data_IF_561402971989
#
_entry.id   IF_561402971989
#
_cell.length_a   1.000
_cell.length_b   1.000
_cell.length_c   1.000
_cell.angle_alpha   90.00
_cell.angle_beta   90.00
_cell.angle_gamma   90.00
#
_symmetry.space_group_name_H-M   'P 1'
#
loop_
_entity.id
_entity.type
_entity.pdbx_description
1 polymer ?
#
# COMPACT_ATOMS: atom_id res chain seq x y z
N UNK A 1 -62.12 -8.88 20.65
CA UNK A 1 -61.09 -8.35 21.26
C UNK A 1 -60.27 -9.36 21.40
N UNK A 2 -59.00 -9.28 20.70
CA UNK A 2 -57.79 -10.10 21.07
C UNK A 2 -56.93 -10.30 19.51
N UNK A 3 -55.88 -9.10 19.57
CA UNK A 3 -55.46 -8.75 18.48
C UNK A 3 -53.92 -10.15 18.61
N UNK A 4 -53.87 -10.72 16.99
CA UNK A 4 -52.63 -11.13 16.37
C UNK A 4 -51.26 -10.02 16.90
N UNK A 5 -50.47 -10.52 17.55
CA UNK A 5 -49.11 -10.09 17.54
C UNK A 5 -48.51 -11.05 16.87
N UNK A 6 -47.84 -10.88 15.61
CA UNK A 6 -46.77 -11.28 14.91
C UNK A 6 -45.53 -11.27 15.29
N UNK A 7 -44.74 -11.83 16.00
CA UNK A 7 -43.47 -11.56 16.46
C UNK A 7 -42.57 -11.91 15.27
N UNK A 8 -42.14 -10.55 14.87
CA UNK A 8 -40.87 -10.77 13.53
C UNK A 8 -39.14 -11.25 14.46
N UNK A 9 -38.95 -12.22 14.83
CA UNK A 9 -38.21 -12.78 14.81
C UNK A 9 -36.89 -12.91 13.99
N UNK A 10 -35.65 -12.20 13.84
CA UNK A 10 -34.84 -12.30 13.78
C UNK A 10 -33.69 -12.32 11.90
N UNK A 11 -33.81 -11.60 11.11
CA UNK A 11 -32.94 -12.04 10.35
C UNK A 11 -31.49 -11.06 9.66
N UNK A 12 -31.21 -10.47 10.88
CA UNK A 12 -29.55 -9.84 11.32
C UNK A 12 -28.96 -11.04 11.30
N UNK A 13 -28.57 -11.59 11.90
CA UNK A 13 -27.53 -12.93 12.09
C UNK A 13 -27.17 -13.60 10.72
N UNK A 14 -27.93 -14.18 10.24
CA UNK A 14 -27.50 -14.80 8.65
C UNK A 14 -26.82 -13.46 7.65
N UNK A 15 -27.23 -12.13 7.95
CA UNK A 15 -26.74 -11.42 7.03
C UNK A 15 -24.90 -11.15 7.05
N UNK A 16 -24.44 -11.11 8.29
CA UNK A 16 -23.20 -10.97 9.17
C UNK A 16 -22.43 -12.09 8.41
N UNK A 17 -22.59 -13.36 8.99
CA UNK A 17 -22.04 -14.69 8.57
C UNK A 17 -22.00 -14.90 7.07
N UNK A 18 -23.04 -14.30 6.46
CA UNK A 18 -22.82 -14.74 4.81
C UNK A 18 -21.93 -13.54 4.10
N UNK A 19 -21.35 -12.13 4.61
CA UNK A 19 -20.29 -11.25 4.12
C UNK A 19 -19.23 -11.51 4.86
N UNK A 20 -18.74 -11.73 5.77
CA UNK A 20 -18.08 -12.51 6.37
C UNK A 20 -16.77 -13.55 5.57
N UNK A 21 -18.17 -14.95 5.18
CA UNK A 21 -17.91 -16.04 4.43
C UNK A 21 -17.39 -15.24 2.91
N UNK A 22 -17.89 -14.32 2.53
CA UNK A 22 -17.67 -13.95 1.47
C UNK A 22 -16.02 -12.54 1.54
N UNK A 23 -16.18 -12.21 2.39
CA UNK A 23 -14.79 -11.83 3.22
C UNK A 23 -13.19 -12.32 2.48
N UNK A 24 -13.45 -13.64 3.64
CA UNK A 24 -12.75 -14.72 3.79
C UNK A 24 -11.97 -15.51 2.27
N UNK A 25 -13.22 -15.42 1.70
CA UNK A 25 -12.66 -16.07 0.40
C UNK A 25 -12.29 -14.81 -1.17
N UNK A 26 -12.62 -13.56 -0.72
CA UNK A 26 -11.94 -12.60 -1.14
C UNK A 26 -10.50 -12.31 -0.95
N UNK A 27 -10.40 -12.67 0.63
CA UNK A 27 -9.02 -12.64 1.11
C UNK A 27 -8.07 -13.63 0.47
N UNK A 28 -8.39 -14.53 0.28
CA UNK A 28 -7.93 -15.96 -0.11
C UNK A 28 -8.03 -15.72 -1.85
N UNK A 29 -8.76 -14.93 -2.71
CA UNK A 29 -8.09 -14.31 -4.04
C UNK A 29 -7.29 -13.16 -4.05
N UNK A 30 -6.87 -12.30 -2.47
CA UNK A 30 -6.10 -10.93 -2.69
C UNK A 30 -4.86 -11.49 -2.34
N UNK A 31 -4.62 -12.46 -1.73
CA UNK A 31 -3.24 -13.56 -1.19
C UNK A 31 -2.84 -14.34 -2.38
N UNK A 32 -3.56 -14.98 -3.55
CA UNK A 32 -3.74 -15.29 -4.81
C UNK A 32 -2.86 -14.42 -5.63
N UNK A 33 -3.63 -13.20 -5.87
CA UNK A 33 -3.62 -11.87 -6.89
C UNK A 33 -1.63 -11.42 -6.46
N UNK A 34 -1.54 -10.80 -5.49
CA UNK A 34 -0.14 -10.60 -4.69
C UNK A 34 0.35 -11.28 -4.90
N UNK A 35 0.19 -12.89 -4.47
CA UNK A 35 1.43 -14.32 -5.68
C UNK A 35 1.16 -13.80 -6.86
N UNK A 36 0.58 -13.93 -7.42
CA UNK A 36 0.73 -13.72 -9.52
C UNK A 36 1.35 -12.24 -9.79
N UNK A 37 1.01 -11.34 -8.80
CA UNK A 37 1.96 -9.92 -9.36
C UNK A 37 3.46 -10.03 -8.77
N UNK A 38 3.54 -10.85 -7.93
CA UNK A 38 4.74 -10.94 -7.27
C UNK A 38 5.83 -11.93 -8.38
N UNK A 39 4.98 -12.98 -8.44
CA UNK A 39 5.60 -14.04 -9.47
C UNK A 39 5.98 -13.70 -10.92
N UNK A 40 4.79 -12.52 -11.22
CA UNK A 40 5.38 -11.95 -12.79
C UNK A 40 6.44 -10.83 -12.72
N UNK A 41 6.23 -9.64 -11.43
CA UNK A 41 7.56 -9.49 -11.89
C UNK A 41 9.01 -9.80 -11.33
N UNK A 42 8.53 -11.11 -10.80
CA UNK A 42 10.03 -11.54 -10.24
C UNK A 42 10.50 -12.76 -11.40
N UNK A 43 9.80 -12.73 -12.40
CA UNK A 43 9.97 -13.29 -14.19
C UNK A 43 11.17 -12.62 -14.36
N UNK A 44 10.97 -11.14 -14.48
CA UNK A 44 12.02 -10.15 -15.21
C UNK A 44 12.89 -9.88 -14.33
N UNK A 45 12.59 -9.32 -12.84
CA UNK A 45 13.70 -8.92 -11.93
C UNK A 45 13.42 -9.80 -10.85
N UNK A 46 14.79 -10.80 -10.62
CA UNK A 46 13.90 -11.64 -9.47
C UNK A 46 14.28 -11.15 -8.18
N UNK A 47 14.88 -10.01 -7.47
CA UNK A 47 14.90 -9.20 -6.80
C UNK A 47 13.69 -8.35 -6.80
N UNK A 48 13.10 -8.41 -7.61
CA UNK A 48 11.88 -6.91 -7.18
C UNK A 48 11.01 -7.17 -6.17
N UNK A 49 10.95 -5.94 -5.25
CA UNK A 49 10.53 -5.87 -4.08
C UNK A 49 9.03 -5.86 -4.00
N UNK A 50 8.28 -6.74 -3.46
CA UNK A 50 6.97 -6.36 -3.34
C UNK A 50 6.67 -5.48 -1.42
N UNK A 51 5.53 -4.83 -1.51
CA UNK A 51 5.02 -4.54 -0.36
C UNK A 51 3.82 -4.29 -0.37
N UNK A 52 2.62 -5.13 0.10
CA UNK A 52 1.31 -4.79 0.19
C UNK A 52 1.32 -3.76 1.28
N UNK A 53 0.58 -2.51 1.14
CA UNK A 53 0.10 -1.88 2.47
C UNK A 53 -1.63 -2.11 2.76
N UNK A 54 -1.39 -2.03 4.43
CA UNK A 54 -2.42 -2.13 5.28
C UNK A 54 -2.99 -4.36 5.07
N UNK A 55 -4.01 -4.38 5.36
CA UNK A 55 -4.31 -5.79 5.10
C UNK A 55 -3.58 -6.72 5.66
N UNK A 56 -2.64 -6.81 7.11
CA UNK A 56 -2.19 -7.41 7.47
C UNK A 56 -2.39 -9.08 7.85
N UNK A 57 -4.10 -9.18 7.88
CA UNK A 57 -4.54 -10.27 8.05
C UNK A 57 -4.04 -11.28 6.82
N UNK A 58 -3.96 -11.07 5.73
CA UNK A 58 -3.15 -11.81 4.68
C UNK A 58 -1.99 -12.21 4.57
N UNK A 59 -1.31 -12.10 5.63
CA UNK A 59 0.16 -12.94 5.95
C UNK A 59 -0.41 -14.02 7.06
N UNK A 60 -1.44 -14.49 6.88
CA UNK A 60 -2.14 -15.48 7.90
C UNK A 60 -2.68 -16.45 7.21
N UNK A 61 -2.96 -17.77 7.39
CA UNK A 61 -4.16 -18.49 7.16
C UNK A 61 -5.58 -17.86 7.53
N UNK A 62 -6.24 -18.48 6.72
CA UNK A 62 -7.62 -18.34 6.49
C UNK A 62 -7.72 -16.83 7.57
N UNK A 63 -6.67 -15.62 7.29
CA UNK A 63 -6.96 -14.61 7.58
C UNK A 63 -7.09 -14.65 9.11
N UNK A 64 -6.29 -15.36 9.64
CA UNK A 64 -6.71 -15.16 10.89
C UNK A 64 -5.02 -15.91 11.89
N UNK A 65 -4.80 -15.16 12.29
CA UNK A 65 -3.35 -14.70 13.14
C UNK A 65 -2.81 -16.22 14.01
N UNK A 66 -3.83 -17.00 14.66
CA UNK A 66 -3.66 -18.07 15.33
C UNK A 66 -3.96 -18.88 14.27
N UNK A 67 -3.83 -19.42 13.30
CA UNK A 67 -3.71 -20.39 12.45
C UNK A 67 -2.27 -20.34 11.38
N UNK A 68 -1.60 -19.38 12.13
CA UNK A 68 0.11 -19.32 11.65
C UNK A 68 -0.03 -18.49 10.39
N UNK A 69 1.00 -18.42 9.96
CA UNK A 69 1.50 -17.35 8.81
C UNK A 69 1.29 -18.43 7.47
N UNK A 70 0.63 -17.20 6.38
CA UNK A 70 0.18 -17.93 4.89
C UNK A 70 1.74 -18.26 4.64
N UNK A 71 2.88 -19.60 4.23
CA UNK A 71 3.41 -19.28 3.65
C UNK A 71 4.24 -19.30 2.49
N UNK A 72 3.43 -19.46 1.11
CA UNK A 72 2.72 -18.77 -0.15
C UNK A 72 2.77 -17.16 -0.29
N UNK A 73 1.94 -16.45 0.42
CA UNK A 73 2.14 -15.33 0.94
C UNK A 73 3.14 -14.50 1.12
N UNK A 74 3.30 -15.40 2.21
CA UNK A 74 4.94 -14.59 3.34
C UNK A 74 6.20 -14.49 2.40
N UNK A 75 6.40 -15.63 1.28
CA UNK A 75 7.22 -15.66 0.45
C UNK A 75 7.39 -15.25 -0.72
N UNK A 76 6.29 -14.36 -1.08
CA UNK A 76 5.83 -13.44 -2.67
C UNK A 76 5.88 -11.69 -2.10
N UNK A 77 6.07 -11.14 -0.87
CA UNK A 77 6.28 -10.39 -0.11
C UNK A 77 7.71 -9.98 0.24
N UNK A 78 8.27 -8.66 0.92
CA UNK A 78 9.36 -8.41 1.02
C UNK A 78 9.41 -7.79 2.49
N UNK A 79 8.29 -6.49 2.49
CA UNK A 79 7.51 -6.24 3.64
C UNK A 79 6.36 -5.69 3.76
N UNK A 80 5.55 -4.69 4.38
CA UNK A 80 4.52 -4.41 5.00
C UNK A 80 4.38 -3.23 5.65
N UNK A 81 3.62 -2.41 4.52
CA UNK A 81 3.41 -0.83 4.72
C UNK A 81 1.72 -1.07 5.81
N UNK A 82 1.70 0.14 6.81
CA UNK A 82 0.89 0.27 7.26
C UNK A 82 0.68 1.32 7.72
N UNK A 83 -0.70 2.05 7.56
CA UNK A 83 -1.06 3.44 7.70
C UNK A 83 -1.47 3.88 9.18
N UNK A 84 -1.42 4.38 10.09
CA UNK A 84 -2.00 4.98 11.62
C UNK A 84 -1.71 3.80 12.44
N UNK A 85 -0.97 3.40 12.84
CA UNK A 85 -0.76 2.32 13.59
C UNK A 85 -0.75 2.99 14.88
N UNK A 86 0.44 3.81 15.69
CA UNK A 86 0.17 4.01 16.81
C UNK A 86 -0.70 5.69 17.05
N UNK A 87 -1.04 6.64 16.04
CA UNK A 87 -1.51 7.87 15.61
C UNK A 87 -2.07 7.77 14.16
N UNK A 88 -3.46 8.22 14.78
CA UNK A 88 -4.46 8.90 13.70
C UNK A 88 -4.57 10.59 14.06
N UNK A 89 -4.11 11.22 13.53
CA UNK A 89 -4.10 12.78 14.33
C UNK A 89 -4.03 12.58 15.58
N UNK A 90 -4.10 11.89 16.56
CA UNK A 90 -3.83 11.79 18.23
C UNK A 90 -3.31 10.73 17.81
N UNK A 91 -2.53 10.21 19.39
CA UNK A 91 -2.35 9.00 20.21
C UNK A 91 -3.92 7.99 20.05
N UNK A 92 -4.03 7.25 19.04
CA UNK A 92 -4.90 6.13 18.53
C UNK A 92 -4.25 4.73 18.81
N UNK A 93 -3.80 4.15 19.18
CA UNK A 93 -3.09 2.74 18.65
C UNK A 93 -3.99 1.41 18.64
N UNK A 94 -3.47 1.02 17.61
CA UNK A 94 -4.44 -0.15 16.85
C UNK A 94 -3.62 -1.69 17.48
N UNK A 95 -4.06 -1.87 18.70
CA UNK A 95 -3.14 -3.01 19.58
C UNK A 95 -3.46 -4.36 17.89
N UNK A 96 -4.57 -4.34 17.72
CA UNK A 96 -4.49 -5.82 16.95
C UNK A 96 -3.69 -5.50 16.14
N UNK A 97 -3.88 -4.66 15.09
CA UNK A 97 -2.51 -4.72 13.37
C UNK A 97 -0.87 -5.06 14.47
N UNK A 98 -0.87 -3.78 15.19
CA UNK A 98 0.02 -4.12 16.78
C UNK A 98 1.28 -5.70 16.43
N UNK A 99 0.00 -6.44 17.43
CA UNK A 99 0.27 -7.40 17.60
C UNK A 99 0.67 -8.70 16.19
N UNK A 100 -0.44 -8.78 15.03
CA UNK A 100 0.09 -9.41 14.11
C UNK A 100 1.84 -8.56 13.55
N UNK A 101 1.51 -7.37 13.58
CA UNK A 101 2.73 -6.95 12.96
C UNK A 101 3.86 -7.55 13.90
N UNK A 102 4.13 -7.59 15.07
CA UNK A 102 4.93 -8.27 15.75
C UNK A 102 5.35 -9.22 15.54
N UNK A 103 4.70 -10.14 15.01
CA UNK A 103 4.42 -11.97 14.42
C UNK A 103 5.40 -11.94 13.36
N UNK A 104 5.63 -11.02 12.46
CA UNK A 104 5.93 -10.85 11.43
C UNK A 104 7.27 -9.80 11.13
N UNK A 105 7.61 -8.98 11.92
CA UNK A 105 9.06 -8.24 12.40
C UNK A 105 10.16 -8.76 11.90
N UNK A 106 10.55 -10.35 12.42
CA UNK A 106 11.51 -10.84 11.97
C UNK A 106 11.86 -11.33 10.52
N UNK A 107 11.03 -11.48 9.74
CA UNK A 107 11.00 -12.11 8.65
C UNK A 107 10.23 -11.26 7.19
N UNK A 108 9.97 -10.21 7.65
CA UNK A 108 9.84 -8.93 6.45
C UNK A 108 10.01 -7.38 7.22
N UNK A 109 10.03 -6.78 6.62
CA UNK A 109 9.99 -5.28 6.83
C UNK A 109 8.54 -4.79 7.19
N UNK A 110 8.58 -4.20 8.56
CA UNK A 110 7.58 -3.28 8.51
C UNK A 110 7.44 -1.19 8.29
N UNK A 111 7.04 -1.17 7.59
CA UNK A 111 6.99 -0.04 7.21
C UNK A 111 5.65 0.95 7.88
N UNK A 112 5.94 2.10 8.42
CA UNK A 112 4.81 2.73 9.14
C UNK A 112 4.34 3.79 8.85
N UNK A 113 3.26 4.45 8.14
CA UNK A 113 2.86 5.70 7.72
C UNK A 113 2.16 6.15 9.14
N UNK A 114 2.63 6.98 9.92
CA UNK A 114 1.14 7.62 11.19
C UNK A 114 1.09 9.04 10.71
N UNK A 115 -0.19 9.20 10.81
CA UNK A 115 -0.66 10.56 10.77
C UNK A 115 -0.84 11.11 12.36
N UNK A 116 -0.08 12.57 12.29
CA UNK A 116 0.33 13.16 13.31
C UNK A 116 -0.72 14.34 13.21
N UNK A 117 -1.70 14.79 13.87
CA UNK A 117 -2.10 16.28 13.82
C UNK A 117 -1.77 17.34 14.34
N UNK A 118 -0.55 17.41 15.57
CA UNK A 118 0.12 17.90 16.14
C UNK A 118 1.66 17.73 15.89
N UNK A 119 2.84 18.55 15.27
CA UNK A 119 3.83 18.28 15.04
C UNK A 119 4.42 17.73 16.61
N UNK A 120 4.52 17.68 17.67
CA UNK A 120 4.54 17.52 18.87
C UNK A 120 4.75 16.01 19.09
N UNK A 121 4.12 15.66 18.13
CA UNK A 121 3.62 14.00 18.33
C UNK A 121 4.87 12.91 17.27
N UNK A 122 5.58 13.75 16.73
CA UNK A 122 6.55 13.40 15.71
C UNK A 122 7.54 12.52 16.39
N UNK A 123 8.08 13.13 17.47
CA UNK A 123 9.47 12.57 18.08
C UNK A 123 8.78 11.00 18.96
N UNK A 124 7.43 11.04 19.74
CA UNK A 124 6.76 10.20 20.15
C UNK A 124 6.58 8.78 19.29
N UNK A 125 6.15 9.42 18.21
CA UNK A 125 5.58 8.35 16.84
C UNK A 125 6.78 7.74 16.53
N UNK A 126 8.26 8.53 16.56
CA UNK A 126 9.24 7.67 15.63
C UNK A 126 9.46 6.34 17.19
N UNK A 127 10.08 7.12 18.36
CA UNK A 127 9.80 6.38 19.02
C UNK A 127 9.13 4.93 19.49
N UNK A 128 8.10 5.22 19.40
CA UNK A 128 7.49 4.14 19.23
C UNK A 128 7.40 2.66 18.50
N UNK A 129 7.32 3.94 17.21
CA UNK A 129 7.37 2.71 16.12
C UNK A 129 9.01 1.81 16.13
N UNK A 130 10.51 2.55 16.50
CA UNK A 130 11.28 2.22 16.42
C UNK A 130 11.97 1.52 17.41
N UNK A 131 11.28 1.49 18.38
CA UNK A 131 11.13 0.41 19.72
C UNK A 131 10.41 -0.77 19.08
N UNK A 132 9.59 -0.98 18.22
CA UNK A 132 9.44 -2.10 17.97
C UNK A 132 10.20 -2.89 16.97
N UNK A 133 11.14 -2.23 16.08
CA UNK A 133 11.57 -2.28 15.51
C UNK A 133 11.50 -2.11 13.82
N UNK A 134 9.94 -1.14 13.77
CA UNK A 134 10.09 -1.12 12.30
C UNK A 134 10.39 0.50 12.03
N UNK A 135 10.17 0.97 10.87
CA UNK A 135 10.99 2.22 10.17
C UNK A 135 9.07 3.06 9.86
N UNK A 136 9.91 4.25 10.09
CA UNK A 136 8.55 5.49 10.21
C UNK A 136 8.82 6.43 9.11
N UNK A 137 7.72 7.05 8.89
CA UNK A 137 7.65 8.23 8.15
C UNK A 137 5.98 8.67 8.62
N UNK A 138 6.20 10.24 8.97
CA UNK A 138 5.43 10.98 9.79
C UNK A 138 4.19 11.85 8.58
N UNK A 139 2.98 11.84 8.75
CA UNK A 139 2.11 13.15 7.57
C UNK A 139 1.82 14.01 8.87
N UNK A 140 2.04 15.15 8.52
CA UNK A 140 1.12 16.55 9.74
C UNK A 140 0.23 16.36 8.81
N UNK A 141 -1.00 17.55 9.16
CA UNK A 141 -2.37 17.95 9.21
C UNK A 141 -1.73 18.20 7.65
N UNK A 142 -1.16 19.10 7.23
CA UNK A 142 -0.48 19.83 5.51
C UNK A 142 0.06 18.38 4.97
N UNK A 143 0.65 17.63 5.31
CA UNK A 143 0.62 16.43 4.57
C UNK A 143 0.01 15.26 4.57
N UNK A 144 -0.87 15.30 4.71
CA UNK A 144 -1.97 14.04 4.73
C UNK A 144 -1.93 13.26 3.94
N UNK A 145 -1.73 13.88 2.18
CA UNK A 145 -1.63 13.65 1.05
C UNK A 145 -0.06 13.37 0.35
N UNK A 146 1.00 13.23 1.44
CA UNK A 146 1.87 13.02 0.99
C UNK A 146 2.77 13.90 -0.18
N UNK A 147 2.75 14.63 -0.27
CA UNK A 147 3.19 16.28 -0.92
C UNK A 147 4.30 16.42 -0.51
N UNK A 148 4.92 16.06 0.65
CA UNK A 148 6.08 16.79 1.11
C UNK A 148 7.30 15.88 1.42
N UNK A 149 8.64 16.17 1.04
CA UNK A 149 9.35 15.85 1.61
C UNK A 149 9.76 16.44 3.17
N UNK A 150 9.98 16.22 4.23
CA UNK A 150 9.90 16.33 5.67
C UNK A 150 11.54 16.79 5.76
N UNK A 151 11.70 17.75 6.60
CA UNK A 151 13.29 18.65 6.75
C UNK A 151 14.02 17.80 7.35
N UNK A 152 13.94 16.62 7.95
CA UNK A 152 14.33 16.13 9.13
C UNK A 152 14.58 14.30 9.02
N UNK A 153 15.46 13.88 8.66
CA UNK A 153 15.20 12.39 8.24
C UNK A 153 15.86 11.21 9.26
N UNK A 154 14.67 10.30 9.93
CA UNK A 154 14.99 9.74 11.11
C UNK A 154 15.97 8.71 10.40
N UNK A 155 16.46 8.26 11.76
CA UNK A 155 17.66 7.12 11.57
C UNK A 155 18.26 7.32 9.88
N UNK A 156 18.81 8.65 9.72
CA UNK A 156 19.84 9.17 8.75
C UNK A 156 21.07 7.97 8.91
N UNK A 157 21.69 7.36 7.69
CA UNK A 157 22.92 6.48 7.36
C UNK A 157 24.05 6.57 5.96
N UNK A 158 24.62 6.12 6.30
CA UNK A 158 25.49 6.29 4.98
C UNK A 158 25.53 4.78 4.17
N UNK A 159 24.50 3.87 4.32
CA UNK A 159 24.69 2.21 4.52
C UNK A 159 24.42 2.14 2.96
N UNK A 160 24.62 1.53 1.77
CA UNK A 160 24.33 1.34 0.62
C UNK A 160 22.79 0.79 0.88
N UNK A 161 21.52 0.39 0.52
CA UNK A 161 21.04 -0.45 0.86
C UNK A 161 20.53 -1.24 -0.67
N UNK A 162 20.89 -2.56 -0.40
CA UNK A 162 20.82 -3.15 -1.39
C UNK A 162 19.87 -4.25 -1.36
N UNK A 163 19.25 -4.07 -0.16
CA UNK A 163 17.68 -4.96 0.18
C UNK A 163 16.93 -4.54 1.36
N UNK A 164 15.88 -4.51 1.63
CA UNK A 164 14.51 -3.96 1.86
C UNK A 164 14.80 -3.76 3.56
N UNK A 165 15.45 -4.83 3.77
CA UNK A 165 16.13 -5.32 5.14
C UNK A 165 17.00 -4.59 5.69
N UNK A 166 17.97 -4.09 4.71
CA UNK A 166 18.70 -2.74 5.02
C UNK A 166 18.00 -1.52 5.74
N UNK A 167 17.27 -1.11 4.81
CA UNK A 167 16.29 -0.26 5.26
C UNK A 167 16.32 0.65 6.64
N UNK A 168 16.75 1.31 7.10
CA UNK A 168 16.78 2.08 8.44
C UNK A 168 15.08 3.26 8.85
N UNK A 169 15.00 3.89 7.55
CA UNK A 169 14.19 4.92 7.40
C UNK A 169 13.32 4.99 5.93
N UNK A 170 12.61 5.58 5.77
CA UNK A 170 11.67 5.89 4.13
C UNK A 170 11.27 6.84 3.77
N UNK A 171 10.77 7.65 2.32
CA UNK A 171 10.38 8.77 2.00
C UNK A 171 8.89 8.33 1.45
N UNK A 172 8.01 8.97 2.09
CA UNK A 172 6.82 8.39 1.20
C UNK A 172 6.01 10.10 0.64
N UNK A 173 6.19 9.49 -0.95
CA UNK A 173 6.23 11.26 -1.61
C UNK A 173 5.27 10.87 -3.03
N UNK A 174 3.59 10.47 -3.41
CA UNK A 174 2.77 9.94 -3.91
C UNK A 174 2.03 11.48 -4.42
N UNK A 175 2.25 12.21 -4.48
CA UNK A 175 2.19 13.74 -4.50
C UNK A 175 2.66 14.37 -5.45
N UNK A 176 2.54 15.19 -6.77
CA UNK A 176 3.54 16.04 -7.61
C UNK A 176 2.78 17.31 -7.25
N UNK A 177 1.75 17.74 -6.42
CA UNK A 177 1.75 19.11 -6.08
C UNK A 177 2.24 20.08 -6.02
N UNK A 178 3.63 19.84 -5.45
CA UNK A 178 4.56 20.57 -4.97
C UNK A 178 5.60 20.73 -5.72
N UNK A 179 6.16 20.20 -7.41
CA UNK A 179 6.86 20.20 -8.28
C UNK A 179 6.44 20.43 -9.12
N UNK A 180 6.97 21.46 -10.05
CA UNK A 180 6.26 21.91 -11.32
C UNK A 180 6.92 21.07 -12.43
N UNK A 181 8.24 19.81 -12.24
CA UNK A 181 8.54 19.22 -12.85
C UNK A 181 8.80 18.04 -12.46
N UNK A 182 9.38 17.13 -13.02
CA UNK A 182 10.04 15.74 -12.76
C UNK A 182 11.51 15.99 -12.59
N UNK A 183 12.47 16.42 -13.20
CA UNK A 183 13.68 17.27 -12.65
C UNK A 183 13.50 17.88 -11.03
N UNK A 184 13.04 18.70 -11.27
CA UNK A 184 12.75 19.37 -9.89
C UNK A 184 12.20 18.25 -8.65
N UNK A 185 11.02 17.62 -9.14
CA UNK A 185 11.38 16.27 -8.04
C UNK A 185 12.24 15.36 -7.75
N UNK A 186 13.13 15.24 -8.75
CA UNK A 186 14.70 14.06 -8.90
C UNK A 186 15.15 14.64 -7.87
N UNK A 187 15.44 16.17 -8.06
CA UNK A 187 16.80 16.93 -7.44
C UNK A 187 15.94 16.77 -6.30
N UNK A 188 15.25 17.33 -5.47
CA UNK A 188 14.35 17.34 -4.47
C UNK A 188 14.96 15.94 -3.59
N UNK A 189 14.41 15.14 -4.15
CA UNK A 189 14.69 13.43 -3.98
C UNK A 189 16.01 13.69 -3.59
N UNK A 190 17.00 13.59 -4.37
CA UNK A 190 18.21 13.22 -4.63
C UNK A 190 18.97 14.19 -3.73
N UNK A 191 18.78 14.87 -3.31
CA UNK A 191 18.90 15.92 -2.18
C UNK A 191 19.13 15.57 -0.75
N UNK A 192 18.35 14.11 -0.31
CA UNK A 192 17.76 13.91 0.58
C UNK A 192 19.35 12.48 1.06
N UNK A 193 18.92 11.74 1.99
CA UNK A 193 19.55 9.99 2.35
C UNK A 193 18.89 9.35 2.84
N UNK A 194 17.42 9.58 2.10
CA UNK A 194 16.70 8.06 2.41
C UNK A 194 16.76 7.10 2.38
N UNK A 195 16.47 6.01 2.67
CA UNK A 195 17.18 4.48 2.36
C UNK A 195 15.86 3.87 1.70
N UNK A 196 14.64 3.88 1.49
CA UNK A 196 13.89 3.97 0.82
C UNK A 196 12.69 5.02 0.42
N UNK A 197 12.85 5.36 -1.23
CA UNK A 197 11.45 6.21 -1.31
C UNK A 197 10.42 5.70 -2.01
N UNK A 198 9.50 5.69 -2.05
CA UNK A 198 8.03 5.50 -2.32
C UNK A 198 7.24 6.33 -2.75
N UNK A 199 7.40 6.52 -4.26
CA UNK A 199 6.66 7.19 -5.12
C UNK A 199 5.49 6.63 -6.03
N UNK A 200 4.70 7.87 -6.73
CA UNK A 200 4.04 7.17 -7.95
C UNK A 200 4.99 6.97 -9.33
N UNK A 201 4.53 6.14 -10.22
CA UNK A 201 5.03 5.68 -11.55
C UNK A 201 5.37 7.04 -12.48
N UNK A 202 4.05 7.87 -11.87
CA UNK A 202 3.33 8.90 -13.02
C UNK A 202 3.76 9.93 -12.46
N UNK A 203 4.01 11.06 -13.08
CA UNK A 203 4.33 12.74 -12.65
C UNK A 203 3.58 13.57 -13.47
N UNK A 204 2.18 14.13 -12.84
CA UNK A 204 0.94 14.68 -13.69
C UNK A 204 0.63 13.59 -14.97
N UNK A 205 0.56 12.42 -14.36
CA UNK A 205 0.07 11.04 -15.79
C UNK A 205 0.96 10.91 -16.75
N UNK A 206 2.52 11.14 -16.37
CA UNK A 206 3.71 11.13 -17.25
C UNK A 206 4.65 9.89 -16.93
N UNK A 207 4.46 8.97 -17.30
CA UNK A 207 5.50 7.53 -16.64
C UNK A 207 6.98 8.20 -16.58
N UNK A 208 8.07 8.48 -15.15
CA UNK A 208 9.24 8.01 -15.45
C UNK A 208 9.73 7.54 -16.09
N UNK A 209 10.67 7.46 -16.41
CA UNK A 209 11.49 6.99 -17.30
C UNK A 209 13.25 6.11 -16.95
N UNK A 210 13.33 4.68 -17.30
CA UNK A 210 14.25 4.44 -16.53
C UNK A 210 16.01 5.11 -15.99
N UNK A 211 16.08 6.60 -16.95
CA UNK A 211 17.08 7.10 -16.43
C UNK A 211 16.51 7.92 -15.94
N UNK A 212 14.91 8.46 -15.53
CA UNK A 212 14.64 9.25 -14.10
C UNK A 212 14.70 8.41 -13.22
N UNK A 213 14.78 7.33 -12.95
CA UNK A 213 14.47 6.25 -11.54
C UNK A 213 15.94 6.04 -11.47
N UNK A 214 17.10 5.96 -12.31
CA UNK A 214 18.50 5.64 -12.01
C UNK A 214 18.90 6.84 -11.13
N UNK A 215 18.76 7.60 -11.37
CA UNK A 215 19.12 9.22 -10.65
C UNK A 215 18.32 8.84 -9.50
N UNK A 216 17.16 8.72 -9.30
CA UNK A 216 16.38 8.37 -7.59
C UNK A 216 17.54 7.41 -6.69
N UNK A 217 17.94 6.34 -7.03
CA UNK A 217 18.98 5.14 -6.51
C UNK A 217 19.87 5.50 -5.67
N UNK A 218 20.57 6.16 -5.77
CA UNK A 218 21.61 7.67 -5.33
C UNK A 218 21.15 8.16 -3.95
N UNK A 219 21.69 8.21 -2.93
CA UNK A 219 21.63 9.65 -2.03
C UNK A 219 22.90 10.62 -1.98
N UNK A 220 21.97 11.64 -1.77
CA UNK A 220 23.02 12.89 -1.66
C UNK A 220 24.67 12.77 -1.52
N UNK A 221 24.49 11.46 -0.35
CA UNK A 221 26.08 11.30 -0.07
C UNK A 221 26.58 10.23 -0.48
N UNK A 222 25.95 9.65 -1.62
CA UNK A 222 26.34 8.82 -2.50
C UNK A 222 26.26 7.77 -2.57
N UNK A 223 25.47 6.90 -1.28
CA UNK A 223 25.15 5.83 -0.94
C UNK A 223 24.14 5.09 -1.91
N UNK A 224 23.73 4.01 -2.39
CA UNK A 224 22.55 3.63 -2.89
C UNK A 224 21.63 3.49 -1.59
N UNK A 225 20.40 3.36 -2.59
CA UNK A 225 18.75 3.49 -1.78
C UNK A 225 18.27 2.77 -3.02
N UNK A 226 16.41 2.64 -2.42
CA UNK A 226 15.80 1.73 -3.08
C UNK A 226 14.81 2.53 -3.66
N UNK A 227 14.16 2.34 -4.96
CA UNK A 227 13.38 3.33 -5.18
C UNK A 227 12.06 2.33 -5.78
N UNK A 228 10.49 2.32 -4.90
CA UNK A 228 9.59 1.53 -5.02
C UNK A 228 8.21 2.45 -5.50
N UNK A 229 8.02 2.02 -6.26
CA UNK A 229 6.46 2.45 -7.06
C UNK A 229 4.86 2.30 -6.44
N UNK A 230 4.03 3.06 -6.07
CA UNK A 230 3.16 3.17 -5.57
C UNK A 230 2.27 2.64 -6.76
N UNK A 231 1.40 1.94 -6.83
CA UNK A 231 -0.04 1.40 -7.32
C UNK A 231 -0.95 0.67 -6.63
N UNK A 232 -2.07 0.70 -6.94
CA UNK A 232 -3.64 0.91 -6.65
C UNK A 232 -3.75 -0.50 -7.05
N UNK A 233 -3.87 -1.42 -6.45
CA UNK A 233 -4.19 -3.10 -6.88
C UNK A 233 -5.69 -3.38 -6.59
N UNK A 234 -6.49 -2.46 -5.49
CA UNK A 234 -7.61 -2.97 -5.35
C UNK A 234 -9.03 -2.10 -5.44
N UNK A 235 -8.65 -0.96 -5.94
CA UNK A 235 -9.15 0.30 -6.76
C UNK A 235 -8.77 1.17 -7.80
N UNK A 236 -9.97 1.32 -8.38
CA UNK A 236 -9.88 2.01 -9.64
C UNK A 236 -9.70 3.79 -9.78
N UNK A 237 -8.88 4.71 -10.16
CA UNK A 237 -8.49 5.82 -10.07
C UNK A 237 -8.53 6.13 -11.32
N UNK A 238 -9.87 7.30 -11.25
CA UNK A 238 -10.32 7.83 -12.76
C UNK A 238 -9.29 8.48 -13.36
N UNK A 239 -8.01 9.15 -12.77
CA UNK A 239 -7.21 9.83 -13.26
C UNK A 239 -6.03 9.15 -13.88
N UNK A 240 -6.33 7.53 -13.93
CA UNK A 240 -5.05 6.80 -14.30
C UNK A 240 -4.79 6.55 -15.71
N UNK A 241 -4.20 6.17 -16.79
CA UNK A 241 -4.15 5.56 -17.76
C UNK A 241 -5.17 4.58 -18.80
N UNK A 242 -5.42 4.00 -17.70
CA UNK A 242 -6.29 2.58 -18.05
C UNK A 242 -7.71 2.65 -18.14
N UNK A 243 -8.25 4.18 -17.49
CA UNK A 243 -9.53 4.71 -17.44
C UNK A 243 -9.78 4.77 -18.61
N UNK A 244 -11.40 4.52 -18.95
CA UNK A 244 -11.82 4.90 -20.18
C UNK A 244 -13.12 5.55 -19.92
N UNK A 245 -13.38 6.60 -20.80
CA UNK A 245 -14.34 7.45 -21.40
C UNK A 245 -15.78 6.56 -21.13
N UNK A 246 -16.58 7.04 -20.41
CA UNK A 246 -18.05 6.13 -20.11
C UNK A 246 -17.85 5.25 -18.90
N UNK A 247 -16.77 4.78 -18.06
CA UNK A 247 -16.98 4.34 -16.84
C UNK A 247 -17.58 4.67 -16.46
N UNK A 248 -18.15 3.90 -15.53
CA UNK A 248 -18.89 4.40 -14.21
C UNK A 248 -19.34 3.08 -13.40
N UNK A 249 -19.86 3.04 -12.41
CA UNK A 249 -20.47 2.05 -11.41
C UNK A 249 -21.22 1.07 -11.92
N UNK A 250 -20.37 -0.60 -11.89
CA UNK A 250 -20.87 -1.72 -12.96
C UNK A 250 -21.01 -1.46 -14.37
N UNK A 251 -20.22 -0.78 -14.70
CA UNK A 251 -19.54 -0.47 -15.96
C UNK A 251 -18.20 0.09 -16.04
N UNK A 252 -17.15 -0.84 -16.15
CA UNK A 252 -17.05 -2.44 -16.25
C UNK A 252 -17.74 -2.85 -15.23
N UNK A 253 -18.16 -4.51 -15.22
CA UNK A 253 -18.95 -5.09 -13.95
C UNK A 253 -18.09 -5.15 -12.92
N UNK A 254 -16.85 -5.34 -13.11
CA UNK A 254 -15.79 -5.60 -11.92
C UNK A 254 -15.71 -4.18 -11.20
N UNK A 255 -15.84 -2.99 -11.66
CA UNK A 255 -15.89 -1.49 -10.82
C UNK A 255 -17.06 -1.52 -10.07
N UNK A 256 -16.94 -1.84 -8.77
CA UNK A 256 -17.99 -2.41 -8.02
C UNK A 256 -18.64 -1.28 -7.14
N UNK A 257 -17.91 -0.64 -6.64
CA UNK A 257 -18.44 0.08 -5.51
C UNK A 257 -17.55 1.56 -5.10
N UNK A 258 -17.84 2.95 -4.57
CA UNK A 258 -17.55 3.61 -4.71
C UNK A 258 -16.58 3.89 -3.73
N UNK A 259 -15.33 4.68 -3.71
CA UNK A 259 -14.53 4.15 -2.55
C UNK A 259 -14.64 5.61 -1.23
N UNK A 260 -14.97 5.88 -0.31
CA UNK A 260 -15.24 6.57 0.64
C UNK A 260 -14.39 7.96 1.28
N UNK A 261 -14.81 9.07 0.60
CA UNK A 261 -13.39 9.79 1.08
C UNK A 261 -13.10 10.19 -0.50
N UNK A 262 -12.83 9.60 -1.01
CA UNK A 262 -12.18 9.52 -2.68
C UNK A 262 -13.34 9.48 -4.04
N UNK A 263 -13.87 10.69 -4.23
CA UNK A 263 -14.44 10.65 -5.20
C UNK A 263 -14.20 10.10 -6.31
N UNK A 264 -13.27 10.02 -7.01
CA UNK A 264 -12.19 9.54 -7.72
C UNK A 264 -12.17 7.94 -8.37
N UNK A 265 -11.76 7.28 -7.11
CA UNK A 265 -11.88 6.08 -6.32
C UNK A 265 -13.13 4.89 -6.84
N UNK A 266 -13.02 4.22 -6.80
CA UNK A 266 -13.91 2.83 -6.82
C UNK A 266 -13.36 1.70 -6.71
N UNK A 267 -13.71 0.76 -5.74
CA UNK A 267 -13.25 -0.46 -4.70
C UNK A 267 -13.32 -1.30 -6.39
N UNK A 268 -12.94 -2.09 -6.86
CA UNK A 268 -12.92 -2.88 -7.60
C UNK A 268 -13.20 -4.55 -7.27
N UNK A 269 -13.64 -5.28 -8.26
CA UNK A 269 -13.75 -6.95 -7.72
C UNK A 269 -12.18 -7.38 -8.53
N UNK A 270 -11.56 -7.53 -7.92
CA UNK A 270 -10.00 -7.38 -8.36
C UNK A 270 -9.59 -8.56 -8.83
N UNK A 271 -10.46 -9.91 -8.12
CA UNK A 271 -10.16 -10.95 -8.76
C UNK A 271 -11.05 -10.87 -10.40
N UNK A 272 -11.11 -10.39 -10.70
CA UNK A 272 -11.42 -10.56 -11.98
C UNK A 272 -10.67 -10.53 -13.40
N UNK A 273 -9.92 -11.16 -14.80
CA UNK A 273 -9.21 -11.55 -15.11
C UNK A 273 -9.06 -9.78 -15.94
N UNK A 274 -10.36 -8.78 -16.37
CA UNK A 274 -9.96 -7.44 -17.13
C UNK A 274 -9.49 -7.04 -16.17
N UNK A 275 -9.38 -6.76 -14.69
CA UNK A 275 -8.95 -6.14 -13.88
C UNK A 275 -7.34 -6.66 -13.40
N UNK A 276 -7.54 -7.38 -13.31
CA UNK A 276 -6.20 -8.78 -13.41
C UNK A 276 -5.14 -7.59 -14.72
N UNK A 277 -5.43 -7.71 -16.03
CA UNK A 277 -5.09 -7.37 -16.89
C UNK A 277 -4.41 -6.24 -17.06
N UNK A 278 -4.85 -5.40 -16.69
CA UNK A 278 -4.79 -3.74 -16.46
C UNK A 278 -3.48 -3.64 -15.39
N UNK A 279 -3.30 -4.58 -13.98
CA UNK A 279 -2.41 -4.78 -13.37
C UNK A 279 -1.03 -5.91 -13.85
N UNK A 280 -1.44 -6.68 -14.52
CA UNK A 280 -0.16 -7.26 -14.82
C UNK A 280 -0.42 -8.45 -16.06
N UNK A 281 0.77 -9.19 -16.00
CA UNK A 281 0.49 -10.38 -16.95
C UNK A 281 0.56 -10.43 -18.51
N UNK A 282 0.58 -8.80 -18.74
CA UNK A 282 0.86 -8.46 -20.15
C UNK A 282 2.01 -7.12 -20.03
N UNK A 283 1.89 -6.96 -21.61
CA UNK A 283 3.45 -5.74 -21.75
C UNK A 283 2.66 -4.38 -21.62
N UNK A 284 1.31 -4.33 -21.55
CA UNK A 284 0.46 -3.25 -21.42
C UNK A 284 0.46 -2.88 -19.88
N UNK A 285 0.49 -4.01 -19.02
CA UNK A 285 0.12 -3.45 -17.57
C UNK A 285 0.48 -2.82 -17.05
N UNK A 286 0.23 -2.26 -15.87
CA UNK A 286 0.87 -1.09 -15.07
C UNK A 286 1.76 -1.94 -14.58
N UNK A 287 2.07 -3.02 -13.73
CA UNK A 287 3.27 -3.47 -13.60
C UNK A 287 4.37 -3.84 -14.36
N UNK A 288 4.04 -4.42 -15.63
CA UNK A 288 5.33 -4.18 -16.93
C UNK A 288 5.58 -2.11 -17.16
N UNK A 289 4.96 -1.57 -16.56
CA UNK A 289 5.16 -0.04 -16.90
C UNK A 289 5.92 0.08 -16.10
N UNK A 290 6.04 0.01 -14.35
CA UNK A 290 6.87 -0.28 -13.37
C UNK A 290 8.34 -0.44 -13.52
N UNK A 291 8.21 -2.22 -14.00
CA UNK A 291 9.52 -2.96 -14.70
C UNK A 291 10.49 -2.06 -15.62
N UNK A 292 9.71 -1.40 -16.62
CA UNK A 292 10.57 -0.88 -17.64
C UNK A 292 10.68 0.44 -17.41
N UNK A 293 10.53 0.98 -16.47
CA UNK A 293 10.64 2.18 -15.84
C UNK A 293 12.42 2.07 -14.75
N UNK A 294 12.60 1.09 -14.15
CA UNK A 294 13.22 0.16 -14.08
C UNK A 294 13.45 0.33 -12.13
N UNK A 295 12.46 0.44 -11.18
CA UNK A 295 11.87 0.54 -9.90
C UNK A 295 12.59 -0.76 -9.15
N UNK A 296 12.78 -0.69 -8.34
CA UNK A 296 13.79 -2.02 -7.75
C UNK A 296 12.39 -2.70 -6.73
N UNK A 297 10.89 -1.99 -7.03
CA UNK A 297 9.78 -2.71 -6.12
C UNK A 297 8.65 -2.09 -6.61
N UNK A 298 7.33 -2.79 -6.11
CA UNK A 298 6.02 -2.30 -5.91
C UNK A 298 4.98 -2.04 -4.77
N UNK A 299 4.92 -0.81 -4.10
CA UNK A 299 4.09 -0.66 -3.12
C UNK A 299 2.50 -0.77 -3.35
N UNK A 300 1.91 -2.16 -3.04
CA UNK A 300 0.53 -2.62 -3.52
C UNK A 300 -0.41 -2.24 -2.69
N UNK A 301 -0.98 -0.93 -3.00
CA UNK A 301 -2.02 -0.36 -2.31
C UNK A 301 -3.65 -1.14 -1.93
N UNK A 302 -4.83 -0.68 -1.48
CA UNK A 302 -6.03 -1.30 -1.26
C UNK A 302 -5.85 -2.98 -1.25
N UNK A 303 -4.98 -3.77 -0.59
CA UNK A 303 -5.26 -4.72 -0.62
C UNK A 303 -6.21 -5.27 0.05
N UNK A 304 -7.17 -4.56 1.52
CA UNK A 304 -7.84 -4.50 1.95
C UNK A 304 -9.37 -4.22 0.92
N UNK A 305 -9.43 -4.60 -0.06
CA UNK A 305 -10.47 -4.50 -1.22
C UNK A 305 -10.75 -5.69 -1.14
N UNK A 306 -10.58 -6.75 -0.25
CA UNK A 306 -11.11 -8.03 -0.13
C UNK A 306 -12.29 -7.68 1.05
N UNK A 307 -12.13 -6.85 1.82
CA UNK A 307 -13.08 -6.26 3.11
C UNK A 307 -13.87 -5.37 3.07
N UNK A 308 -13.25 -3.99 2.11
CA UNK A 308 -14.14 -3.16 1.62
C UNK A 308 -15.43 -3.08 0.60
N UNK A 309 -15.19 -4.46 -0.26
CA UNK A 309 -16.31 -5.00 -1.13
C UNK A 309 -17.58 -5.26 -0.24
N UNK A 310 -17.47 -6.06 1.13
CA UNK A 310 -18.32 -6.17 1.71
C UNK A 310 -18.75 -5.51 3.11
N UNK A 311 -17.50 -4.82 3.78
CA UNK A 311 -18.14 -3.89 4.70
C UNK A 311 -18.23 -2.38 4.70
N UNK A 312 -18.50 -1.47 5.45
CA UNK A 312 -18.77 0.13 5.39
C UNK A 312 -17.36 0.41 5.35
N UNK A 313 -16.59 1.39 4.72
CA UNK A 313 -15.43 1.96 4.65
C UNK A 313 -15.81 3.43 5.97
#
# INVERSE_FOLDING_TARGET
>A
MIRTILIFIISTVFFSCSKEKRSDKAAEKMQDFVIAISNYARGYDPDFIVIPQNGIELCFNNIAPNDGQNSSYMSSINGIGVEELFYNGTYALDGERLSMLQQLKTSKKIMVSEFVSDNNYTSDAFLRNYNEGFICFTRSSDNYHYKQIPDSIPYENTSNITNLSLAQNHLYLISTDNYSSKQEMISAISATNFDVVLIDLFFEGTEFTLSEINQLKTKANGGQRLVISYINIGSAEKFRYYWKKGWGLHHPLWLKRKYNGYEDEFWVKFWKKDWQDIIYGNDKSYMKKILNAGFDGAYLDNVEAYYFLYYKD
#
